data_IF_154759612493
#
_entry.id   IF_154759612493
#
_cell.length_a   1.000
_cell.length_b   1.000
_cell.length_c   1.000
_cell.angle_alpha   90.00
_cell.angle_beta   90.00
_cell.angle_gamma   90.00
#
_symmetry.space_group_name_H-M   'P 1'
#
loop_
_entity.id
_entity.type
_entity.pdbx_description
1 polymer ?
#
# COMPACT_ATOMS: atom_id res chain seq x y z
N UNK A 1 5.38 -2.22 -19.50
CA UNK A 1 7.30 -2.94 -19.55
C UNK A 1 6.95 -4.03 -18.52
N UNK A 2 7.80 -5.03 -18.97
CA UNK A 2 7.87 -6.19 -18.22
C UNK A 2 8.62 -5.98 -17.49
N UNK A 3 8.01 -5.84 -16.01
CA UNK A 3 9.09 -5.68 -14.73
C UNK A 3 10.43 -7.25 -15.12
N UNK A 4 11.29 -6.41 -15.07
CA UNK A 4 12.49 -7.86 -15.36
C UNK A 4 12.69 -8.88 -14.59
N UNK A 5 11.61 -9.62 -15.13
CA UNK A 5 11.79 -11.10 -15.05
C UNK A 5 11.77 -11.94 -13.74
N UNK A 6 10.86 -11.67 -12.81
CA UNK A 6 10.53 -11.70 -11.73
C UNK A 6 9.47 -11.18 -10.91
N UNK A 7 8.48 -11.78 -10.97
CA UNK A 7 7.12 -11.85 -10.28
C UNK A 7 7.84 -12.23 -8.86
N UNK A 8 7.29 -11.55 -8.08
CA UNK A 8 7.56 -11.53 -6.34
C UNK A 8 6.60 -13.05 -5.95
N UNK A 9 7.44 -14.29 -5.29
CA UNK A 9 6.65 -15.46 -5.00
C UNK A 9 5.08 -15.28 -4.72
N UNK A 10 4.24 -15.74 -5.32
CA UNK A 10 3.07 -15.24 -5.61
C UNK A 10 2.55 -16.40 -4.42
N UNK A 11 2.55 -15.40 -3.12
CA UNK A 11 1.39 -15.82 -2.09
C UNK A 11 0.15 -15.37 -2.02
N UNK A 12 -1.16 -16.13 -2.00
CA UNK A 12 -2.65 -16.22 -1.89
C UNK A 12 -3.28 -16.43 -0.70
N UNK A 13 -3.77 -15.43 0.08
CA UNK A 13 -5.00 -15.47 1.23
C UNK A 13 -6.02 -15.79 0.71
N UNK A 14 -6.55 -16.85 0.61
CA UNK A 14 -7.92 -17.06 0.15
C UNK A 14 -8.75 -16.76 1.54
N UNK A 15 -9.70 -15.50 1.90
CA UNK A 15 -10.22 -15.19 2.60
C UNK A 15 -11.35 -15.82 2.85
N UNK A 16 -12.04 -16.13 3.97
CA UNK A 16 -13.26 -16.57 4.48
C UNK A 16 -14.49 -15.88 3.80
N UNK A 17 -14.16 -14.05 3.67
CA UNK A 17 -14.83 -13.94 2.63
C UNK A 17 -15.30 -13.87 1.14
N UNK A 18 -14.20 -14.75 0.83
CA UNK A 18 -14.44 -15.04 -0.75
C UNK A 18 -13.29 -14.52 -1.37
N UNK A 19 -12.66 -13.57 -0.89
CA UNK A 19 -11.52 -12.65 -1.87
C UNK A 19 -10.42 -13.64 -1.67
N UNK A 20 -9.37 -13.24 -2.68
CA UNK A 20 -7.99 -13.48 -2.64
C UNK A 20 -7.21 -12.24 -2.92
N UNK A 21 -6.54 -12.41 -1.62
CA UNK A 21 -5.41 -11.09 -1.30
C UNK A 21 -3.64 -11.48 -1.76
N UNK A 22 -3.09 -11.03 -2.13
CA UNK A 22 -2.06 -11.68 -2.79
C UNK A 22 -0.96 -10.83 -1.91
N UNK A 23 0.28 -11.52 -1.68
CA UNK A 23 0.65 -10.82 -0.30
C UNK A 23 2.79 -11.25 -1.08
N UNK A 24 3.62 -11.07 -0.48
CA UNK A 24 5.00 -11.36 -0.72
C UNK A 24 5.24 -11.68 0.73
N UNK A 25 5.88 -12.90 0.93
CA UNK A 25 6.59 -13.41 2.43
C UNK A 25 7.92 -13.78 2.45
N UNK A 26 8.66 -12.61 3.40
CA UNK A 26 10.30 -12.58 2.73
C UNK A 26 10.32 -12.85 4.56
N UNK A 27 11.90 -12.93 4.10
CA UNK A 27 12.66 -13.52 6.18
C UNK A 27 11.83 -14.33 7.02
N UNK A 28 12.79 -14.50 8.16
CA UNK A 28 11.69 -15.20 9.66
C UNK A 28 12.17 -13.66 10.60
N UNK A 29 11.11 -14.27 11.25
CA UNK A 29 11.70 -13.66 12.79
C UNK A 29 10.59 -12.91 13.29
N UNK A 30 10.66 -11.51 13.94
CA UNK A 30 8.88 -10.69 14.20
C UNK A 30 8.10 -10.14 12.74
N UNK A 31 7.31 -10.27 12.71
CA UNK A 31 6.84 -10.07 11.60
C UNK A 31 6.40 -8.36 11.65
N UNK A 32 6.58 -8.00 10.28
CA UNK A 32 6.50 -6.06 9.43
C UNK A 32 5.87 -6.34 8.46
N UNK A 33 4.44 -6.20 8.65
CA UNK A 33 3.30 -5.99 7.66
C UNK A 33 3.64 -5.05 6.95
N UNK A 34 3.80 -4.48 5.71
CA UNK A 34 3.52 -3.24 4.48
C UNK A 34 2.41 -2.83 3.99
N UNK A 35 1.41 -2.15 4.03
CA UNK A 35 0.13 -1.57 3.44
C UNK A 35 0.13 -0.33 2.28
N UNK A 36 0.49 -0.32 1.10
CA UNK A 36 0.92 0.56 0.37
C UNK A 36 -0.33 1.67 -0.56
N UNK A 37 0.02 2.88 -0.40
CA UNK A 37 -1.26 4.00 -1.31
C UNK A 37 -2.00 3.62 -2.05
N UNK A 38 -3.22 4.51 -2.30
CA UNK A 38 -3.85 3.72 -3.42
C UNK A 38 -3.47 4.66 -4.73
N UNK A 39 -3.95 4.49 -5.94
CA UNK A 39 -3.35 5.18 -7.04
C UNK A 39 -3.32 4.01 -8.17
N UNK A 40 -3.32 4.23 -9.58
CA UNK A 40 -2.97 3.31 -10.62
C UNK A 40 -1.81 2.90 -10.30
N UNK A 41 -2.08 1.20 -10.82
CA UNK A 41 -0.41 0.92 -10.57
C UNK A 41 -0.27 0.46 -9.57
N UNK A 42 -0.71 0.64 -8.29
CA UNK A 42 -0.45 0.79 -6.67
C UNK A 42 -0.30 -0.95 -6.85
N UNK A 43 0.89 -1.39 -5.87
CA UNK A 43 0.99 -2.18 -5.24
C UNK A 43 1.87 -2.71 -3.96
N UNK A 44 2.30 -3.44 -3.27
CA UNK A 44 2.95 -3.69 -2.27
C UNK A 44 4.36 -3.30 -2.60
N UNK A 45 4.92 -4.28 -3.49
CA UNK A 45 5.94 -4.28 -4.05
C UNK A 45 6.14 -2.90 -4.40
N UNK A 46 5.30 -2.41 -5.86
CA UNK A 46 5.81 -0.71 -5.61
C UNK A 46 6.10 0.25 -4.96
N UNK A 47 5.56 -0.27 -4.00
CA UNK A 47 5.43 1.01 -2.97
C UNK A 47 6.66 0.38 -1.67
N UNK A 48 6.74 -0.54 -1.73
CA UNK A 48 7.95 -0.82 -0.74
C UNK A 48 9.22 -1.69 -1.28
N UNK A 49 9.11 -1.52 -2.57
CA UNK A 49 10.58 -2.57 -3.55
C UNK A 49 11.66 -2.42 -2.68
N UNK A 50 11.98 -0.80 -2.16
CA UNK A 50 13.14 -0.92 -1.72
C UNK A 50 13.91 -0.32 -0.31
N UNK A 51 12.06 -1.22 0.45
CA UNK A 51 12.95 -1.24 1.81
C UNK A 51 12.37 -2.77 2.47
N UNK A 52 11.61 -3.29 1.76
CA UNK A 52 11.06 -4.88 2.95
C UNK A 52 12.00 -5.70 2.64
N UNK A 53 13.23 -5.87 1.42
CA UNK A 53 14.27 -6.63 1.16
C UNK A 53 15.25 -6.26 2.38
N UNK A 54 15.48 -5.19 2.43
CA UNK A 54 16.73 -4.94 3.24
C UNK A 54 16.07 -5.36 4.55
N UNK A 55 14.82 -5.18 4.74
CA UNK A 55 14.20 -5.24 6.49
C UNK A 55 14.08 -6.50 6.49
N UNK A 56 14.16 -7.30 5.78
CA UNK A 56 14.29 -8.97 6.08
C UNK A 56 15.43 -9.74 6.20
N UNK A 57 16.25 -8.89 5.52
CA UNK A 57 18.05 -9.49 5.47
C UNK A 57 18.23 -8.53 7.11
N UNK A 58 17.82 -8.24 7.73
CA UNK A 58 17.79 -7.74 9.77
C UNK A 58 17.05 -9.11 10.40
N UNK A 59 16.60 -9.77 9.79
CA UNK A 59 15.88 -10.85 10.39
C UNK A 59 14.39 -10.66 10.97
N UNK A 60 13.80 -9.80 10.20
CA UNK A 60 12.49 -9.94 10.28
C UNK A 60 11.84 -10.84 9.17
N UNK A 61 10.46 -11.00 9.67
CA UNK A 61 9.67 -11.60 8.21
C UNK A 61 8.81 -10.30 7.90
N UNK A 62 8.60 -9.95 6.19
CA UNK A 62 7.94 -9.03 5.85
C UNK A 62 6.56 -10.00 5.01
N UNK A 63 5.77 -9.39 5.74
CA UNK A 63 4.83 -9.57 4.59
C UNK A 63 4.42 -8.10 3.73
N UNK A 64 4.08 -8.08 2.90
CA UNK A 64 3.99 -7.34 1.78
C UNK A 64 2.52 -7.31 0.80
N UNK A 65 1.34 -6.78 1.51
CA UNK A 65 0.06 -7.39 0.78
C UNK A 65 -0.22 -6.21 -0.11
N UNK A 66 -0.63 -6.40 -1.23
CA UNK A 66 -1.43 -6.13 -2.22
C UNK A 66 -3.03 -5.82 -1.86
N UNK A 67 -3.12 -4.51 -1.34
CA UNK A 67 -4.99 -4.40 -0.80
C UNK A 67 -6.01 -4.69 -1.61
N UNK A 68 -6.93 -4.93 -1.22
CA UNK A 68 -7.97 -5.63 -2.12
C UNK A 68 -8.44 -4.03 -3.07
N UNK A 69 -8.92 -4.52 -4.39
CA UNK A 69 -8.90 -3.50 -5.30
C UNK A 69 -7.84 -3.53 -6.05
N UNK A 70 -6.57 -3.72 -5.66
CA UNK A 70 -4.93 -3.45 -6.36
C UNK A 70 -4.01 -4.51 -6.19
N UNK A 71 -3.20 -4.40 -7.25
CA UNK A 71 -2.05 -5.51 -7.63
C UNK A 71 -2.36 -6.33 -8.15
N UNK A 72 -1.77 -7.83 -7.84
CA UNK A 72 -2.85 -9.02 -8.01
C UNK A 72 -4.01 -9.42 -6.93
N UNK A 73 -4.29 -9.04 -5.72
CA UNK A 73 -5.31 -8.81 -5.28
C UNK A 73 -6.57 -8.93 -5.78
N UNK A 74 -7.72 -9.38 -5.67
CA UNK A 74 -9.36 -9.23 -6.50
C UNK A 74 -9.49 -8.05 -6.39
N UNK A 75 -10.05 -7.95 -7.54
CA UNK A 75 -10.65 -6.29 -7.42
C UNK A 75 -12.21 -6.04 -7.73
N UNK A 76 -13.30 -6.50 -6.89
CA UNK A 76 -14.70 -6.53 -7.10
C UNK A 76 -14.89 -5.03 -7.27
N UNK A 77 -16.26 -4.87 -7.70
CA UNK A 77 -16.52 -3.42 -8.85
C UNK A 77 -18.11 -3.44 -8.23
N UNK A 78 -18.40 -4.64 -7.47
CA UNK A 78 -20.21 -4.53 -6.95
C UNK A 78 -20.10 -4.52 -5.75
N UNK A 79 -19.51 -4.14 -5.09
CA UNK A 79 -19.26 -3.83 -3.59
C UNK A 79 -18.51 -2.26 -3.14
N UNK A 80 -18.96 -1.89 -2.17
CA UNK A 80 -18.25 -0.30 -1.48
C UNK A 80 -17.02 -0.85 -0.95
N UNK A 81 -16.22 -0.02 -1.28
CA UNK A 81 -14.62 -0.37 -0.26
C UNK A 81 -14.61 0.79 0.72
N UNK A 82 -15.50 0.78 1.99
CA UNK A 82 -14.77 1.28 2.98
C UNK A 82 -13.92 0.64 3.49
N UNK A 83 -13.63 1.66 4.97
CA UNK A 83 -12.37 1.08 5.34
C UNK A 83 -12.15 0.27 5.81
N UNK A 84 -13.09 0.06 6.36
CA UNK A 84 -13.44 -1.38 7.29
C UNK A 84 -13.43 -2.68 6.37
N UNK A 85 -13.84 -2.99 5.73
CA UNK A 85 -13.22 -3.57 4.35
C UNK A 85 -12.37 -4.01 3.83
N UNK A 86 -11.49 -2.88 3.68
CA UNK A 86 -10.05 -3.20 3.46
C UNK A 86 -9.40 -3.76 5.11
N UNK A 87 -9.59 -3.23 6.16
CA UNK A 87 -8.98 -3.79 7.67
C UNK A 87 -9.83 -5.09 7.95
N UNK A 88 -10.93 -5.50 7.11
CA UNK A 88 -11.18 -6.97 7.51
C UNK A 88 -10.62 -7.77 6.31
N UNK A 89 -10.34 -7.51 5.18
CA UNK A 89 -9.32 -8.02 4.06
C UNK A 89 -7.87 -8.49 4.36
N UNK A 90 -7.36 -7.75 5.03
CA UNK A 90 -5.82 -7.34 5.87
C UNK A 90 -5.84 -8.11 6.96
N UNK A 91 -6.74 -8.56 7.68
CA UNK A 91 -6.73 -9.01 9.08
C UNK A 91 -7.08 -10.36 8.52
N UNK A 92 -8.12 -11.06 7.47
CA UNK A 92 -8.34 -12.33 7.02
C UNK A 92 -6.74 -13.15 6.54
N UNK A 93 -6.56 -12.16 5.73
CA UNK A 93 -5.48 -12.89 5.59
C UNK A 93 -3.76 -12.84 5.99
N UNK A 94 -3.87 -11.88 7.16
CA UNK A 94 -2.75 -12.34 8.37
C UNK A 94 -2.90 -13.11 9.07
N UNK A 95 -4.26 -13.89 9.11
CA UNK A 95 -4.50 -14.92 9.83
C UNK A 95 -3.82 -16.26 9.31
N UNK A 96 -4.64 -16.10 7.90
CA UNK A 96 -4.60 -17.06 7.07
C UNK A 96 -2.67 -16.78 6.83
N UNK A 97 -2.06 -15.91 6.96
CA UNK A 97 -0.57 -16.04 7.23
C UNK A 97 0.17 -16.59 8.75
N UNK A 98 -0.68 -17.01 9.01
CA UNK A 98 -0.37 -17.13 10.54
C UNK A 98 -0.18 -16.05 11.41
N UNK A 99 -0.27 -14.65 11.11
CA UNK A 99 0.36 -13.87 11.86
C UNK A 99 -0.44 -13.70 13.30
N UNK A 100 0.15 -13.89 14.42
CA UNK A 100 -0.71 -13.38 15.48
C UNK A 100 -0.48 -12.05 16.26
N UNK A 101 1.10 -11.24 16.18
CA UNK A 101 1.15 -10.05 16.51
C UNK A 101 2.45 -9.49 15.07
N UNK A 102 1.73 -8.08 15.14
CA UNK A 102 2.99 -7.65 14.07
C UNK A 102 3.23 -6.16 14.31
N UNK A 103 4.39 -5.83 13.73
CA UNK A 103 4.52 -4.23 13.26
C UNK A 103 3.94 -4.15 11.63
N UNK A 104 3.55 -2.67 12.02
CA UNK A 104 2.40 -1.98 10.55
C UNK A 104 3.44 -0.56 10.05
N UNK A 105 3.84 -1.01 8.69
CA UNK A 105 4.13 0.25 8.25
C UNK A 105 2.64 0.32 7.24
N UNK A 106 2.27 1.41 7.20
CA UNK A 106 1.48 2.16 6.06
C UNK A 106 1.42 3.38 5.51
N UNK A 107 1.19 3.44 4.51
CA UNK A 107 1.54 4.27 3.52
C UNK A 107 0.57 5.33 3.11
N UNK A 108 0.05 6.59 3.26
CA UNK A 108 -1.35 6.79 2.72
C UNK A 108 -2.73 6.09 2.90
N UNK A 109 -3.70 5.64 1.92
CA UNK A 109 -4.91 4.63 2.15
C UNK A 109 -4.28 3.33 3.62
N UNK A 110 -2.86 2.97 2.80
CA UNK A 110 -2.39 2.00 3.84
C UNK A 110 -1.99 2.14 5.31
N UNK A 111 -2.02 3.49 5.67
CA UNK A 111 -1.66 3.98 6.73
C UNK A 111 -2.84 4.37 7.76
N UNK A 112 -4.04 4.63 6.86
CA UNK A 112 -5.44 4.47 7.19
C UNK A 112 -6.35 3.15 7.92
N UNK A 113 -5.69 2.10 6.40
CA UNK A 113 -5.77 1.07 7.32
C UNK A 113 -5.45 0.36 8.47
N UNK A 114 -3.90 0.66 8.25
CA UNK A 114 -2.66 0.26 9.38
C UNK A 114 -3.70 0.86 10.93
N UNK A 115 -3.94 2.09 10.92
CA UNK A 115 -4.36 2.74 11.71
C UNK A 115 -6.04 1.92 12.37
N UNK A 116 -6.61 1.31 11.77
CA UNK A 116 -7.93 0.53 11.69
C UNK A 116 -7.29 -0.51 12.17
N UNK A 117 -6.86 -0.75 11.31
CA UNK A 117 -6.32 -2.75 11.86
C UNK A 117 -5.71 -2.51 13.57
N UNK A 118 -5.00 -1.42 13.70
CA UNK A 118 -4.52 -1.38 15.26
C UNK A 118 -5.65 -1.16 16.60
N UNK A 119 -6.84 -0.01 15.82
CA UNK A 119 -8.12 -0.30 16.38
C UNK A 119 -8.65 -0.99 16.74
N UNK A 120 -8.81 -1.73 16.10
CA UNK A 120 -10.02 -3.07 15.40
C UNK A 120 -9.40 -4.34 16.28
N UNK A 121 -8.03 -4.26 16.54
CA UNK A 121 -7.15 -5.42 16.74
C UNK A 121 -6.09 -5.58 17.64
N UNK A 122 -5.85 -4.92 18.65
CA UNK A 122 -4.94 -3.81 19.61
C UNK A 122 -3.59 -5.17 19.98
N UNK A 123 -4.14 -5.87 19.96
CA UNK A 123 -3.65 -7.24 20.08
C UNK A 123 -2.57 -7.97 19.04
N UNK A 124 -3.33 -7.52 18.44
CA UNK A 124 -2.05 -7.99 16.72
C UNK A 124 -0.90 -7.13 16.42
N UNK A 125 -1.67 -5.73 16.77
CA UNK A 125 -0.27 -4.68 16.24
C UNK A 125 0.31 -3.70 17.26
N UNK A 126 1.37 -4.28 17.61
CA UNK A 126 2.18 -3.71 18.49
C UNK A 126 2.90 -2.23 18.06
N UNK A 127 3.34 -1.81 16.96
CA UNK A 127 3.67 -0.30 16.73
C UNK A 127 3.12 -0.24 15.24
N UNK A 128 3.18 1.02 15.37
CA UNK A 128 2.72 1.58 13.82
C UNK A 128 3.81 2.06 13.27
N UNK A 129 4.39 2.43 12.10
CA UNK A 129 4.93 3.39 11.24
C UNK A 129 4.03 4.36 10.18
N UNK A 130 3.78 5.31 10.23
CA UNK A 130 2.67 5.81 9.34
C UNK A 130 3.72 6.97 8.35
N UNK A 131 3.44 6.42 7.43
CA UNK A 131 3.86 7.74 6.13
C UNK A 131 2.88 8.92 5.12
N UNK A 132 2.66 9.58 5.74
CA UNK A 132 1.85 10.73 5.07
C UNK A 132 0.43 9.68 4.89
N UNK A 133 -0.82 9.48 6.46
CA UNK A 133 -1.53 8.43 6.43
C UNK A 133 -2.80 9.32 5.81
N UNK A 134 -3.82 8.55 4.97
CA UNK A 134 -4.47 9.01 4.60
C UNK A 134 -5.97 9.34 6.44
N UNK A 135 -6.83 9.86 6.22
CA UNK A 135 -8.10 10.15 7.39
C UNK A 135 -7.35 10.68 8.52
N UNK A 136 -6.37 11.30 8.50
CA UNK A 136 -5.75 12.18 9.84
C UNK A 136 -6.15 13.55 9.11
N UNK A 137 -6.40 14.13 8.43
CA UNK A 137 -7.22 15.64 8.38
C UNK A 137 -8.93 15.69 8.18
N UNK A 138 -9.08 17.13 8.16
CA UNK A 138 -10.77 16.80 7.46
C UNK A 138 -10.54 17.12 6.30
N UNK A 139 -11.86 15.82 5.46
CA UNK A 139 -12.07 16.18 4.40
C UNK A 139 -11.59 16.71 3.29
N UNK A 140 -11.90 18.35 3.60
CA UNK A 140 -12.00 19.54 3.11
C UNK A 140 -10.69 20.09 2.83
N UNK A 141 -9.73 20.10 4.15
CA UNK A 141 -8.41 20.15 4.03
C UNK A 141 -7.39 19.32 3.75
N UNK A 142 -7.80 18.13 3.23
CA UNK A 142 -7.06 17.26 2.36
C UNK A 142 -7.27 17.46 0.77
N UNK A 143 -8.48 17.52 0.58
CA UNK A 143 -8.74 18.06 -0.58
C UNK A 143 -8.35 19.14 -1.44
N UNK A 144 -7.94 20.44 -0.72
CA UNK A 144 -7.36 21.53 -0.70
C UNK A 144 -6.25 21.78 -0.60
N UNK A 145 -5.54 20.47 -0.40
CA UNK A 145 -4.13 20.42 -0.76
C UNK A 145 -3.93 20.62 -2.22
N UNK A 146 -2.64 21.15 -2.64
CA UNK A 146 -2.13 21.26 -4.06
C UNK A 146 -1.81 20.05 -4.74
N UNK A 147 -1.16 19.24 -4.10
CA UNK A 147 -0.55 17.69 -4.24
C UNK A 147 -1.70 17.08 -4.61
N UNK A 148 -2.85 17.17 -3.72
CA UNK A 148 -3.56 15.83 -4.14
C UNK A 148 -4.81 16.61 -5.30
N UNK A 149 -4.77 18.35 -5.48
CA UNK A 149 -5.66 18.55 -6.21
C UNK A 149 -4.60 18.27 -8.02
N UNK A 150 -3.75 18.23 -8.32
CA UNK A 150 -3.02 18.08 -9.10
C UNK A 150 -3.18 16.48 -9.05
N UNK A 151 -3.09 15.81 -8.56
CA UNK A 151 -3.32 14.53 -7.92
C UNK A 151 -4.39 13.84 -9.10
N UNK A 152 -5.61 14.53 -8.57
CA UNK A 152 -7.09 14.22 -9.22
C UNK A 152 -7.29 14.86 -10.76
N UNK A 153 -6.33 15.87 -10.84
CA UNK A 153 -6.26 16.33 -12.47
C UNK A 153 -5.69 15.68 -12.88
N UNK A 154 -4.90 14.97 -13.08
CA UNK A 154 -4.00 13.83 -13.66
C UNK A 154 -4.51 12.77 -13.76
N UNK A 155 -5.20 11.97 -12.64
CA UNK A 155 -6.13 10.95 -12.38
C UNK A 155 -7.30 11.00 -13.09
N UNK A 156 -8.03 12.16 -12.94
CA UNK A 156 -9.03 12.52 -13.87
C UNK A 156 -9.40 12.65 -15.05
N UNK A 157 -8.28 12.78 -15.65
CA UNK A 157 -8.19 13.61 -17.32
C UNK A 157 -8.50 12.52 -18.12
N UNK A 158 -8.84 11.51 -17.80
CA UNK A 158 -8.91 9.93 -18.73
C UNK A 158 -7.38 9.88 -19.45
N UNK A 159 -6.38 10.89 -19.49
CA UNK A 159 -5.29 10.20 -20.62
C UNK A 159 -4.29 9.25 -20.07
N UNK A 160 -3.66 9.02 -20.82
CA UNK A 160 -2.98 7.86 -20.41
C UNK A 160 -1.87 8.49 -19.44
N UNK A 161 -1.30 7.59 -18.18
CA UNK A 161 -0.35 8.46 -17.44
C UNK A 161 1.11 7.66 -17.76
N UNK A 162 2.19 9.12 -18.82
CA UNK A 162 3.46 8.82 -18.89
C UNK A 162 4.15 8.95 -17.83
N UNK A 163 5.57 8.71 -17.97
CA UNK A 163 6.36 8.65 -17.08
C UNK A 163 6.83 10.21 -16.25
N UNK A 164 7.00 10.88 -17.87
CA UNK A 164 6.68 12.41 -17.93
C UNK A 164 5.58 13.03 -16.59
N UNK A 165 4.51 12.46 -16.96
CA UNK A 165 3.37 13.02 -16.39
C UNK A 165 3.87 12.63 -14.51
N UNK A 166 3.98 11.56 -14.73
CA UNK A 166 4.23 11.30 -13.03
C UNK A 166 5.24 11.96 -12.46
N UNK A 167 6.88 11.79 -13.46
CA UNK A 167 7.36 13.14 -12.75
C UNK A 167 7.20 14.14 -12.12
N UNK A 168 5.80 14.74 -13.35
CA UNK A 168 5.88 16.29 -13.41
C UNK A 168 4.91 16.20 -11.59
N UNK A 169 4.04 14.80 -11.47
CA UNK A 169 3.15 15.19 -10.58
C UNK A 169 3.91 14.83 -9.28
N UNK A 170 5.16 14.20 -9.25
CA UNK A 170 5.57 13.88 -8.10
C UNK A 170 6.70 15.30 -7.70
N UNK A 171 7.00 16.11 -8.81
CA UNK A 171 7.78 17.13 -8.41
C UNK A 171 7.11 18.24 -8.30
N UNK A 172 5.56 18.32 -8.52
CA UNK A 172 4.97 19.74 -8.44
C UNK A 172 4.38 19.71 -7.02
N UNK A 173 4.28 18.60 -6.12
CA UNK A 173 3.17 18.33 -5.26
C UNK A 173 3.02 17.50 -3.90
N UNK A 174 3.84 16.18 -4.51
CA UNK A 174 4.05 15.04 -3.92
C UNK A 174 5.11 14.51 -3.09
N UNK A 175 6.49 15.11 -2.91
CA UNK A 175 7.52 15.58 -3.32
C UNK A 175 8.25 16.93 -2.19
N UNK A 176 8.47 17.03 -1.34
CA UNK A 176 8.87 17.98 -0.56
C UNK A 176 10.42 17.93 -1.33
N UNK A 177 11.61 17.51 -1.96
CA UNK A 177 12.48 17.88 -2.55
C UNK A 177 12.45 17.11 -4.51
N UNK A 178 12.27 18.14 -5.49
CA UNK A 178 11.85 17.67 -6.68
C UNK A 178 12.94 17.34 -7.41
N UNK A 179 14.40 17.34 -7.02
CA UNK A 179 15.29 16.36 -7.16
C UNK A 179 15.26 14.80 -7.09
N UNK A 180 14.33 14.47 -6.15
CA UNK A 180 14.49 12.86 -6.10
C UNK A 180 12.95 12.36 -6.59
N UNK A 181 12.14 13.31 -7.96
CA UNK A 181 11.33 12.79 -8.95
C UNK A 181 12.29 12.61 -10.54
N UNK A 182 13.17 11.17 -9.97
CA UNK A 182 14.15 10.44 -11.04
C UNK A 182 13.42 9.76 -11.89
N UNK A 183 13.76 9.53 -13.43
CA UNK A 183 13.56 8.96 -14.44
C UNK A 183 13.29 7.18 -13.83
N UNK A 184 14.25 6.53 -12.48
CA UNK A 184 13.98 5.54 -12.36
C UNK A 184 13.17 5.04 -11.51
N UNK A 185 12.70 6.11 -10.67
CA UNK A 185 11.22 6.50 -9.98
C UNK A 185 10.22 6.05 -10.53
N UNK A 186 9.86 6.70 -11.63
CA UNK A 186 8.68 6.61 -12.64
C UNK A 186 8.47 5.85 -13.44
N UNK A 187 9.44 5.36 -13.76
CA UNK A 187 9.29 4.35 -15.07
C UNK A 187 9.43 3.01 -14.35
#
# INVERSE_FOLDING_TARGET
MALNGVLPDENYAICPNGYRIHYIDRGEGPVVVFLHGSGPGASGHSNFKQNYLTIAEQGYRCIVLDLIGFGFSDKPDDVDHPLSFFVECVKQALDLAGVTECFVIGNSLGGAVATGLALEYPDLVKKLVLLAPGGMSQTEEYFAMPGMQKMFEVYGSGEPITPEIMKELFSFGLMYNPKYATDELVA
#
